data_IF_306006135504
#
_entry.id   IF_306006135504
#
_cell.length_a   1.000
_cell.length_b   1.000
_cell.length_c   1.000
_cell.angle_alpha   90.00
_cell.angle_beta   90.00
_cell.angle_gamma   90.00
#
_symmetry.space_group_name_H-M   'P 1'
#
loop_
_entity.id
_entity.type
_entity.pdbx_description
1 polymer ?
#
# COMPACT_ATOMS: atom_id res chain seq x y z
N UNK A 1 -2.49 76.43 -50.96
CA UNK A 1 -1.95 76.27 -49.52
C UNK A 1 -1.02 76.21 -48.80
N UNK A 2 -0.26 77.29 -48.05
CA UNK A 2 1.18 77.65 -48.55
C UNK A 2 1.97 76.74 -47.76
N UNK A 3 3.52 76.24 -48.32
CA UNK A 3 4.52 75.45 -47.86
C UNK A 3 4.19 75.00 -46.08
N UNK A 4 4.37 76.86 -45.76
CA UNK A 4 4.40 76.58 -43.91
C UNK A 4 3.31 75.64 -43.24
N UNK A 5 2.15 75.82 -43.65
CA UNK A 5 1.31 74.95 -43.05
C UNK A 5 1.35 73.68 -43.38
N UNK A 6 1.77 72.99 -44.17
CA UNK A 6 2.45 71.54 -44.20
C UNK A 6 3.82 70.90 -43.23
N UNK A 7 4.30 72.47 -42.87
CA UNK A 7 5.70 71.80 -41.56
C UNK A 7 4.98 72.09 -40.18
N UNK A 8 3.88 72.79 -39.88
CA UNK A 8 3.87 73.27 -39.07
C UNK A 8 2.70 71.48 -38.63
N UNK A 9 1.97 70.83 -39.60
CA UNK A 9 1.36 69.93 -39.38
C UNK A 9 2.51 68.74 -39.75
N UNK A 10 3.31 68.93 -40.11
CA UNK A 10 4.27 67.46 -39.77
C UNK A 10 4.97 67.74 -38.12
N UNK A 11 5.15 68.63 -37.92
CA UNK A 11 5.63 68.81 -36.68
C UNK A 11 4.79 68.34 -35.24
N UNK A 12 3.74 68.77 -35.24
CA UNK A 12 2.45 68.69 -34.33
C UNK A 12 2.64 67.20 -34.73
N UNK A 13 2.21 66.48 -35.60
CA UNK A 13 2.42 64.96 -35.77
C UNK A 13 4.06 64.56 -35.13
N UNK A 14 4.59 64.85 -35.29
CA UNK A 14 6.03 64.32 -34.50
C UNK A 14 5.95 64.57 -33.06
N UNK A 15 5.77 65.69 -33.13
CA UNK A 15 5.35 66.06 -31.31
C UNK A 15 4.86 64.99 -30.83
N UNK A 16 3.52 64.51 -31.40
CA UNK A 16 2.48 63.68 -30.71
C UNK A 16 2.93 62.06 -30.97
N UNK A 17 3.97 61.61 -31.66
CA UNK A 17 4.68 60.50 -31.78
C UNK A 17 5.35 59.98 -30.77
N UNK A 18 6.42 61.39 -30.33
CA UNK A 18 6.88 61.52 -29.21
C UNK A 18 6.94 61.61 -27.96
N UNK A 19 5.50 62.15 -27.63
CA UNK A 19 4.67 62.27 -26.25
C UNK A 19 3.96 61.14 -26.28
N UNK A 20 3.26 60.02 -27.14
CA UNK A 20 2.86 59.02 -27.38
C UNK A 20 3.94 57.69 -27.32
N UNK A 21 4.95 58.14 -27.33
CA UNK A 21 5.95 57.00 -26.98
C UNK A 21 6.68 57.27 -25.62
N UNK A 22 6.98 58.43 -25.38
CA UNK A 22 7.20 58.68 -24.18
C UNK A 22 6.38 58.09 -22.74
N UNK A 23 4.98 58.47 -23.14
CA UNK A 23 4.36 58.06 -22.28
C UNK A 23 4.04 57.01 -22.20
N UNK A 24 3.82 55.95 -23.47
CA UNK A 24 3.54 54.50 -23.86
C UNK A 24 5.35 53.78 -22.91
N UNK A 25 6.22 54.47 -22.90
CA UNK A 25 7.14 53.84 -22.27
C UNK A 25 7.47 54.10 -20.72
N UNK A 26 6.65 55.25 -20.22
CA UNK A 26 6.83 55.68 -18.75
C UNK A 26 5.63 54.92 -18.29
N UNK A 27 3.96 54.55 -18.96
CA UNK A 27 3.79 53.52 -18.49
C UNK A 27 3.99 52.16 -18.48
N UNK A 28 4.15 51.62 -17.76
CA UNK A 28 4.42 50.33 -17.81
C UNK A 28 3.25 48.93 -18.07
N UNK A 29 2.63 49.64 -18.83
CA UNK A 29 1.23 48.45 -19.66
C UNK A 29 1.38 47.48 -20.38
N UNK A 30 2.83 46.95 -20.26
CA UNK A 30 3.63 45.62 -21.09
C UNK A 30 4.40 45.05 -19.90
N UNK A 31 3.54 44.72 -18.54
CA UNK A 31 3.59 44.05 -17.55
C UNK A 31 3.37 42.80 -18.25
N UNK A 32 3.90 42.07 -19.00
CA UNK A 32 3.08 40.67 -19.21
C UNK A 32 3.80 39.81 -18.17
N UNK A 33 1.86 39.74 -17.54
CA UNK A 33 1.83 39.11 -17.15
C UNK A 33 1.76 37.24 -17.08
N UNK A 34 3.42 37.18 -16.61
CA UNK A 34 3.19 35.42 -16.84
C UNK A 34 2.36 35.59 -15.62
N UNK A 35 1.82 34.26 -15.67
CA UNK A 35 1.30 33.54 -14.68
C UNK A 35 2.13 32.97 -13.78
N UNK A 36 2.23 33.70 -12.52
CA UNK A 36 2.73 33.27 -11.57
C UNK A 36 2.96 32.09 -11.37
N UNK A 37 4.30 31.10 -11.55
CA UNK A 37 3.84 30.42 -11.22
C UNK A 37 4.63 30.06 -9.75
N UNK A 38 3.14 29.57 -9.31
CA UNK A 38 3.71 29.01 -7.68
C UNK A 38 4.06 27.74 -7.86
N UNK A 39 5.65 28.26 -7.59
CA UNK A 39 6.58 27.65 -7.44
C UNK A 39 6.59 26.70 -5.78
N UNK A 40 6.98 25.60 -5.23
CA UNK A 40 6.95 24.85 -4.17
C UNK A 40 7.92 25.56 -3.47
N UNK A 41 7.71 26.21 -2.54
CA UNK A 41 8.81 26.77 -1.55
C UNK A 41 9.49 26.27 -1.17
N UNK A 42 11.22 26.75 -1.05
CA UNK A 42 12.44 25.87 -0.78
C UNK A 42 12.13 25.26 0.77
N UNK A 43 11.86 26.07 1.51
CA UNK A 43 11.86 25.62 2.84
C UNK A 43 10.47 24.22 2.71
N UNK A 44 9.51 24.37 2.07
CA UNK A 44 8.17 23.14 2.02
C UNK A 44 9.15 21.98 1.33
N UNK A 45 9.70 22.04 0.36
CA UNK A 45 10.87 21.05 -0.19
C UNK A 45 11.68 20.16 0.69
N UNK A 46 12.62 21.43 1.32
CA UNK A 46 13.77 20.99 2.75
C UNK A 46 12.68 20.14 3.01
N UNK A 47 11.59 20.98 3.89
CA UNK A 47 10.71 20.13 5.02
C UNK A 47 10.42 18.54 4.67
N UNK A 48 9.41 18.04 3.53
CA UNK A 48 9.23 17.07 2.80
C UNK A 48 10.43 16.10 2.95
N UNK A 49 11.41 16.50 2.00
CA UNK A 49 12.50 15.88 1.67
C UNK A 49 13.19 15.19 3.46
N UNK A 50 13.22 16.04 5.04
CA UNK A 50 13.79 15.71 5.90
C UNK A 50 12.96 14.97 6.39
N UNK A 51 11.49 14.69 6.05
CA UNK A 51 9.92 13.72 6.65
C UNK A 51 10.38 12.75 6.07
N UNK A 52 10.47 12.58 4.59
CA UNK A 52 10.55 11.36 4.26
C UNK A 52 12.08 10.56 4.34
N UNK A 53 13.04 11.69 4.73
CA UNK A 53 14.44 10.33 5.42
C UNK A 53 14.28 9.64 6.32
N UNK A 54 13.34 10.42 7.49
CA UNK A 54 13.14 10.16 8.95
C UNK A 54 12.01 9.24 8.87
N UNK A 55 11.35 9.06 7.77
CA UNK A 55 9.91 8.14 7.42
C UNK A 55 11.01 6.56 6.99
N UNK A 56 11.54 6.75 6.20
CA UNK A 56 12.67 5.85 5.82
C UNK A 56 13.89 5.21 6.33
N UNK A 57 14.10 6.22 7.33
CA UNK A 57 14.99 5.09 8.52
C UNK A 57 13.96 4.86 9.86
N UNK A 58 12.84 5.27 10.37
CA UNK A 58 11.96 4.27 10.82
C UNK A 58 11.77 3.18 9.88
N UNK A 59 11.13 3.02 9.13
CA UNK A 59 10.70 2.16 8.20
C UNK A 59 12.29 0.62 8.12
N UNK A 60 13.21 1.48 7.71
CA UNK A 60 14.22 0.45 7.93
C UNK A 60 14.91 -0.33 9.13
N UNK A 61 14.23 0.15 10.36
CA UNK A 61 14.61 0.03 12.11
C UNK A 61 13.31 -1.28 12.24
N UNK A 62 12.28 -1.04 11.69
CA UNK A 62 11.03 -1.70 11.95
C UNK A 62 11.17 -2.83 11.09
N UNK A 63 10.99 -2.74 9.55
CA UNK A 63 10.82 -3.75 8.67
C UNK A 63 11.64 -4.87 9.18
N UNK A 64 12.49 -5.34 9.62
CA UNK A 64 12.94 -6.80 10.23
C UNK A 64 11.78 -7.34 10.87
N UNK A 65 11.49 -6.65 11.97
CA UNK A 65 10.11 -7.18 12.44
C UNK A 65 9.20 -7.59 11.98
N UNK A 66 8.46 -7.17 11.15
CA UNK A 66 7.24 -7.53 10.26
C UNK A 66 7.83 -8.85 9.14
N UNK A 67 7.33 -9.98 9.40
CA UNK A 67 7.13 -11.45 8.82
C UNK A 67 5.75 -11.80 7.40
N UNK A 68 6.13 -12.37 6.96
CA UNK A 68 4.94 -13.15 5.66
C UNK A 68 5.01 -14.22 6.53
N UNK A 69 3.37 -14.49 6.02
CA UNK A 69 2.51 -15.84 7.34
C UNK A 69 2.16 -16.84 5.57
N UNK A 70 2.73 -17.40 5.29
CA UNK A 70 2.16 -18.46 4.75
C UNK A 70 1.13 -19.87 4.82
N UNK A 71 -0.28 -19.42 4.97
CA UNK A 71 -0.74 -20.74 5.42
C UNK A 71 -1.18 -21.45 4.15
N UNK A 72 -1.43 -22.74 3.90
CA UNK A 72 -1.95 -24.25 3.15
C UNK A 72 -3.07 -24.80 4.33
N UNK A 73 -4.10 -25.08 3.14
CA UNK A 73 -5.17 -25.97 3.70
C UNK A 73 -5.55 -26.85 2.54
N UNK A 74 -5.59 -28.01 3.12
CA UNK A 74 -5.87 -28.86 1.76
C UNK A 74 -7.13 -29.23 2.33
N UNK A 75 -7.99 -28.94 0.74
CA UNK A 75 -9.44 -29.18 0.96
C UNK A 75 -9.51 -30.19 -0.44
N UNK A 76 -10.58 -30.96 0.60
CA UNK A 76 -10.55 -32.56 0.02
C UNK A 76 -12.47 -31.64 -0.68
N UNK A 77 -12.23 -31.88 -2.08
CA UNK A 77 -13.75 -31.72 -3.00
C UNK A 77 -14.37 -33.51 -2.88
N UNK A 78 -14.90 -33.45 -1.45
CA UNK A 78 -15.90 -34.62 -1.35
C UNK A 78 -16.95 -35.28 -2.67
N UNK A 79 -17.26 -34.07 -3.27
CA UNK A 79 -18.57 -34.31 -3.90
C UNK A 79 -18.33 -33.72 -5.07
N UNK A 80 -18.17 -34.72 -6.38
CA UNK A 80 -18.51 -34.31 -7.63
C UNK A 80 -19.91 -33.97 -7.82
N UNK A 81 -20.67 -32.49 -8.58
CA UNK A 81 -21.95 -32.43 -8.27
C UNK A 81 -22.94 -33.28 -9.27
N UNK A 82 -21.68 -34.63 -10.54
CA UNK A 82 -22.44 -35.23 -10.74
C UNK A 82 -22.96 -36.32 -10.49
N UNK A 83 -22.11 -36.71 -8.98
CA UNK A 83 -21.60 -37.96 -8.51
C UNK A 83 -23.24 -38.79 -8.12
N UNK A 84 -24.07 -37.88 -7.93
CA UNK A 84 -25.44 -38.07 -7.60
C UNK A 84 -26.50 -38.44 -9.20
N UNK A 85 -25.95 -37.98 -9.78
CA UNK A 85 -26.59 -38.41 -10.88
C UNK A 85 -26.11 -39.48 -11.55
N UNK A 86 -25.10 -39.78 -12.01
CA UNK A 86 -24.35 -40.92 -12.64
C UNK A 86 -24.71 -42.15 -11.10
N UNK A 87 -25.14 -42.01 -9.94
CA UNK A 87 -25.56 -42.68 -9.00
C UNK A 87 -27.49 -42.91 -9.40
N UNK A 88 -27.90 -42.52 -10.17
CA UNK A 88 -29.61 -42.24 -10.55
C UNK A 88 -29.75 -44.01 -10.83
N UNK A 89 -30.71 -44.47 -10.55
CA UNK A 89 -31.24 -45.84 -10.89
C UNK A 89 -31.79 -46.00 -12.32
N UNK A 90 -32.20 -44.83 -12.93
CA UNK A 90 -32.54 -44.41 -14.15
C UNK A 90 -31.42 -44.33 -15.60
N UNK A 91 -30.48 -43.00 -15.13
CA UNK A 91 -29.42 -43.52 -16.01
C UNK A 91 -28.64 -44.75 -16.14
N UNK A 92 -28.67 -45.42 -14.45
CA UNK A 92 -27.73 -46.52 -14.07
C UNK A 92 -28.28 -47.93 -15.73
N UNK A 93 -29.45 -47.96 -15.67
CA UNK A 93 -30.16 -48.94 -16.83
C UNK A 93 -29.75 -48.39 -18.17
N UNK A 94 -29.49 -46.99 -18.18
CA UNK A 94 -29.84 -46.83 -19.82
C UNK A 94 -27.88 -46.70 -20.15
N UNK A 95 -27.42 -46.75 -19.53
CA UNK A 95 -25.38 -46.59 -19.71
C UNK A 95 -24.76 -47.16 -19.47
N UNK A 96 -25.06 -48.14 -18.40
CA UNK A 96 -24.37 -49.55 -17.91
C UNK A 96 -23.43 -49.00 -16.67
N UNK A 97 -22.87 -49.99 -16.54
CA UNK A 97 -22.10 -49.88 -14.91
C UNK A 97 -20.60 -49.35 -15.13
N UNK A 98 -20.80 -49.17 -16.51
CA UNK A 98 -18.95 -49.01 -17.05
C UNK A 98 -18.67 -47.56 -16.73
N UNK A 99 -19.20 -46.86 -16.50
CA UNK A 99 -19.12 -45.25 -16.55
C UNK A 99 -18.81 -45.03 -14.87
N UNK A 100 -18.24 -45.71 -13.53
CA UNK A 100 -18.55 -45.69 -12.86
C UNK A 100 -16.99 -45.15 -12.10
N UNK A 101 -16.13 -44.64 -13.24
CA UNK A 101 -14.73 -44.35 -12.68
C UNK A 101 -14.71 -42.65 -13.48
N UNK A 102 -15.13 -41.80 -12.29
CA UNK A 102 -14.93 -40.48 -12.57
C UNK A 102 -14.22 -40.10 -11.72
N UNK A 103 -12.91 -40.44 -11.37
CA UNK A 103 -11.64 -39.90 -10.92
C UNK A 103 -11.56 -39.67 -9.36
N UNK A 104 -10.35 -40.30 -8.93
CA UNK A 104 -10.36 -39.96 -7.38
C UNK A 104 -10.49 -39.03 -6.75
N UNK A 105 -10.50 -38.81 -5.14
CA UNK A 105 -10.88 -37.68 -4.52
C UNK A 105 -9.88 -36.68 -5.06
N UNK A 106 -9.84 -35.22 -5.45
CA UNK A 106 -8.61 -34.73 -5.82
C UNK A 106 -8.59 -33.36 -4.51
N UNK A 107 -7.82 -33.76 -3.55
CA UNK A 107 -7.16 -32.70 -2.80
C UNK A 107 -6.76 -31.73 -3.36
N UNK A 108 -7.33 -30.54 -3.18
CA UNK A 108 -7.00 -29.18 -3.49
C UNK A 108 -5.97 -28.57 -2.15
N UNK A 109 -4.75 -28.02 -2.91
CA UNK A 109 -4.12 -26.73 -1.77
C UNK A 109 -4.87 -25.60 -1.74
N UNK A 110 -5.14 -24.98 -0.85
CA UNK A 110 -5.52 -23.36 -1.00
C UNK A 110 -4.56 -22.86 0.26
N UNK A 111 -4.14 -22.03 -0.21
CA UNK A 111 -3.18 -20.70 0.06
C UNK A 111 -3.37 -19.94 0.73
N UNK A 112 -3.31 -18.95 1.67
CA UNK A 112 -3.36 -17.68 2.13
C UNK A 112 -2.12 -17.11 2.72
N UNK A 113 -2.41 -15.79 2.47
CA UNK A 113 -1.52 -14.69 2.55
C UNK A 113 -1.18 -13.67 3.52
N UNK A 114 -0.43 -13.43 4.70
CA UNK A 114 -0.32 -12.20 5.43
C UNK A 114 0.70 -11.70 6.02
N UNK A 115 0.67 -10.72 6.94
CA UNK A 115 1.88 -10.56 7.95
C UNK A 115 1.88 -10.55 9.02
N UNK A 116 2.61 -10.33 9.59
CA UNK A 116 2.64 -10.69 11.33
C UNK A 116 3.83 -9.73 11.89
N UNK A 117 4.05 -9.67 13.19
CA UNK A 117 4.66 -8.36 13.48
C UNK A 117 5.65 -9.65 15.10
N UNK A 118 6.53 -9.65 14.94
CA UNK A 118 7.54 -10.13 16.15
C UNK A 118 7.66 -9.48 17.17
N UNK A 119 7.00 -9.83 18.37
CA UNK A 119 6.56 -9.17 19.61
C UNK A 119 7.86 -9.50 20.55
N UNK A 120 8.28 -10.78 20.60
CA UNK A 120 9.51 -11.55 21.29
C UNK A 120 11.05 -11.49 20.80
N UNK A 121 12.14 -11.83 20.98
CA UNK A 121 12.76 -12.71 21.21
C UNK A 121 13.08 -13.50 21.03
N UNK A 122 12.14 -14.43 21.44
CA UNK A 122 11.73 -15.99 22.22
C UNK A 122 11.15 -16.25 20.67
N UNK A 123 10.48 -15.12 20.21
CA UNK A 123 9.81 -15.93 18.42
C UNK A 123 8.24 -15.71 18.79
N UNK A 124 7.39 -14.96 19.54
CA UNK A 124 6.38 -14.94 18.99
C UNK A 124 5.95 -13.66 18.09
N UNK A 125 4.90 -13.93 17.51
CA UNK A 125 4.50 -13.41 16.36
C UNK A 125 2.64 -13.27 16.60
N UNK A 126 2.75 -11.76 16.42
CA UNK A 126 1.03 -11.16 16.31
C UNK A 126 0.99 -10.59 14.94
N UNK A 127 -0.50 -11.50 14.67
CA UNK A 127 -0.87 -11.41 13.65
C UNK A 127 -2.46 -11.67 13.45
N UNK A 128 -3.03 -11.74 12.54
CA UNK A 128 -4.72 -11.81 12.33
C UNK A 128 -5.13 -13.16 12.42
N UNK A 129 -6.27 -13.37 13.54
CA UNK A 129 -6.92 -14.97 13.09
C UNK A 129 -7.50 -15.41 11.89
N UNK A 130 -7.55 -14.84 11.07
CA UNK A 130 -8.58 -14.99 9.35
C UNK A 130 -7.08 -15.32 8.85
N UNK A 131 -5.92 -14.98 8.85
CA UNK A 131 -4.90 -15.52 7.97
C UNK A 131 -4.43 -16.49 8.66
N UNK A 132 -4.48 -17.11 9.38
CA UNK A 132 -4.15 -18.31 10.22
C UNK A 132 -5.31 -19.73 10.37
N UNK A 133 -6.67 -18.97 10.36
CA UNK A 133 -7.55 -19.67 10.77
C UNK A 133 -7.90 -20.96 9.57
N UNK A 134 -8.27 -22.43 9.94
CA UNK A 134 -7.84 -23.38 9.43
C UNK A 134 -7.05 -23.85 8.42
N UNK A 135 -5.51 -23.27 8.62
CA UNK A 135 -4.80 -23.68 7.96
C UNK A 135 -3.89 -24.65 8.98
N UNK A 136 -3.71 -25.38 7.67
CA UNK A 136 -2.91 -27.06 8.35
C UNK A 136 -1.70 -27.07 8.33
N UNK A 137 -1.04 -25.91 7.44
CA UNK A 137 0.36 -25.71 7.76
C UNK A 137 0.27 -24.05 8.05
N UNK A 138 1.29 -23.20 8.49
CA UNK A 138 1.53 -22.08 8.93
C UNK A 138 3.27 -22.29 8.70
N UNK A 139 3.44 -20.98 7.41
CA UNK A 139 4.66 -20.94 7.11
C UNK A 139 5.20 -19.32 7.65
N UNK A 140 6.47 -19.18 8.27
CA UNK A 140 6.99 -17.39 8.75
C UNK A 140 8.07 -17.40 7.64
N UNK A 141 7.81 -16.43 7.25
CA UNK A 141 9.48 -16.04 6.18
C UNK A 141 9.40 -14.55 6.63
N UNK A 142 10.99 -14.61 7.49
CA UNK A 142 11.17 -13.61 8.35
C UNK A 142 11.65 -12.44 6.72
N UNK A 143 12.51 -11.42 7.36
CA UNK A 143 12.90 -10.28 6.61
C UNK A 143 14.29 -10.51 5.83
N UNK A 144 15.02 -11.14 6.41
CA UNK A 144 16.22 -11.67 6.10
C UNK A 144 16.45 -12.75 4.67
N UNK A 145 14.60 -13.36 4.59
CA UNK A 145 14.50 -14.96 4.18
C UNK A 145 14.57 -16.33 4.58
N UNK A 146 14.80 -16.42 5.71
CA UNK A 146 14.51 -17.41 6.63
C UNK A 146 13.49 -17.66 6.70
N UNK A 147 13.15 -19.20 6.76
CA UNK A 147 11.77 -19.63 6.53
C UNK A 147 11.60 -20.61 7.95
N UNK A 148 10.17 -20.46 8.49
CA UNK A 148 9.98 -21.39 9.83
C UNK A 148 9.03 -21.76 9.94
N UNK A 149 8.79 -22.93 10.10
CA UNK A 149 6.99 -23.07 10.68
C UNK A 149 6.42 -23.12 11.89
N UNK A 150 5.26 -21.99 11.74
CA UNK A 150 4.67 -21.57 12.86
C UNK A 150 3.72 -22.55 13.45
N UNK A 151 3.84 -21.98 14.80
CA UNK A 151 2.58 -23.04 15.85
C UNK A 151 1.86 -21.97 16.50
N UNK A 152 0.72 -22.08 16.16
CA UNK A 152 -0.41 -21.64 17.18
C UNK A 152 -0.21 -21.83 18.84
N UNK A 153 -0.22 -20.41 19.04
CA UNK A 153 -0.30 -20.55 20.44
C UNK A 153 -1.31 -20.47 20.89
N UNK A 154 -2.26 -18.97 20.94
CA UNK A 154 -3.69 -18.82 20.89
C UNK A 154 -4.50 -17.83 20.13
N UNK A 155 -5.10 -18.08 19.88
CA UNK A 155 -6.33 -17.02 19.03
C UNK A 155 -7.86 -16.73 19.84
N UNK A 156 -7.76 -15.43 19.27
CA UNK A 156 -9.33 -14.51 19.65
C UNK A 156 -9.95 -14.06 18.37
N UNK A 157 -10.82 -15.07 18.18
CA UNK A 157 -11.38 -14.73 16.99
C UNK A 157 -12.41 -13.48 16.77
N UNK A 158 -12.95 -12.82 18.65
CA UNK A 158 -13.67 -11.94 18.57
C UNK A 158 -13.08 -10.61 18.14
N UNK A 159 -11.62 -11.07 18.47
CA UNK A 159 -10.80 -9.19 18.33
C UNK A 159 -10.00 -9.33 16.38
N UNK A 160 -10.15 -10.79 16.12
CA UNK A 160 -9.21 -11.16 15.06
C UNK A 160 -7.51 -11.08 15.38
N UNK A 161 -7.34 -11.43 16.34
CA UNK A 161 -6.02 -11.57 16.98
C UNK A 161 -5.53 -13.11 16.81
N UNK A 162 -4.58 -13.33 16.55
CA UNK A 162 -3.57 -14.81 16.88
C UNK A 162 -2.06 -14.52 16.97
N UNK A 163 -1.83 -15.32 18.13
CA UNK A 163 -0.04 -15.67 18.55
C UNK A 163 0.05 -17.13 18.22
N UNK A 164 1.20 -16.31 17.01
CA UNK A 164 2.02 -17.74 16.52
C UNK A 164 3.43 -17.76 17.28
N UNK A 165 3.97 -19.03 17.23
CA UNK A 165 5.56 -19.06 17.93
C UNK A 165 6.27 -20.11 16.62
N UNK A 166 7.29 -19.54 16.51
CA UNK A 166 8.50 -19.84 15.94
C UNK A 166 9.68 -20.20 16.44
N UNK A 167 10.67 -21.21 16.16
CA UNK A 167 12.03 -21.83 17.21
C UNK A 167 13.09 -21.50 15.87
N UNK A 168 13.54 -20.08 16.42
CA UNK A 168 14.61 -19.17 15.63
C UNK A 168 15.14 -18.54 16.86
N UNK A 169 16.64 -18.12 16.57
CA UNK A 169 17.54 -17.04 17.16
C UNK A 169 17.66 -15.83 16.41
N UNK A 170 18.15 -15.09 17.61
CA UNK A 170 18.52 -13.50 16.60
C UNK A 170 17.04 -12.86 16.34
N UNK A 171 15.89 -12.90 16.65
CA UNK A 171 15.28 -12.29 15.81
C UNK A 171 14.41 -10.85 16.43
N UNK A 172 14.21 -9.84 15.61
CA UNK A 172 14.31 -8.24 15.62
C UNK A 172 12.91 -7.93 16.35
N UNK A 173 12.53 -8.15 17.79
CA UNK A 173 11.01 -7.89 18.38
C UNK A 173 11.08 -6.34 18.27
N UNK A 174 9.72 -6.15 17.74
CA UNK A 174 9.44 -4.83 17.73
C UNK A 174 9.43 -4.39 19.51
N UNK A 175 9.43 -2.94 19.72
CA UNK A 175 8.75 -2.78 20.77
C UNK A 175 7.53 -2.05 21.30
N UNK A 176 7.03 -2.54 21.70
CA UNK A 176 5.30 -1.72 22.10
C UNK A 176 5.38 -1.04 22.88
N UNK A 177 4.41 -0.19 22.21
CA UNK A 177 3.81 1.28 22.27
C UNK A 177 2.81 1.27 23.30
N UNK A 178 2.66 2.77 24.24
CA UNK A 178 0.80 3.14 24.58
C UNK A 178 0.22 3.33 23.93
N UNK A 179 -0.64 2.62 23.22
CA UNK A 179 -1.96 2.92 22.78
C UNK A 179 -2.59 4.05 23.11
N UNK A 180 -2.92 4.05 24.40
CA UNK A 180 -4.14 4.76 25.22
C UNK A 180 -3.48 6.21 25.21
N UNK A 181 -2.06 6.31 24.77
CA UNK A 181 -1.58 8.15 24.43
C UNK A 181 -1.91 8.78 22.77
N UNK A 182 -2.15 7.82 21.94
CA UNK A 182 -2.45 8.53 20.65
C UNK A 182 -3.26 9.42 20.68
N UNK A 183 -3.02 10.27 19.47
CA UNK A 183 -4.37 11.38 19.22
C UNK A 183 -4.54 11.26 17.63
N UNK A 184 -5.65 11.72 18.06
CA UNK A 184 -6.35 11.60 16.38
C UNK A 184 -5.63 13.08 15.48
N UNK A 185 -5.17 12.67 14.16
CA UNK A 185 -4.39 13.21 13.63
C UNK A 185 -2.66 13.03 14.25
N UNK A 186 -1.84 12.16 14.75
CA UNK A 186 -0.54 12.05 14.82
C UNK A 186 -0.32 10.84 13.41
N UNK A 187 0.68 11.13 12.89
CA UNK A 187 1.15 10.70 11.79
C UNK A 187 1.58 9.03 12.31
N UNK A 188 1.05 8.42 11.52
CA UNK A 188 1.46 6.79 11.29
C UNK A 188 1.63 6.07 10.16
N UNK A 189 2.48 4.72 10.19
CA UNK A 189 3.06 4.19 9.31
C UNK A 189 2.63 2.70 9.26
N UNK A 190 1.60 2.28 8.58
CA UNK A 190 1.53 0.70 8.09
C UNK A 190 2.45 0.17 7.57
N UNK A 191 2.60 -0.83 8.03
CA UNK A 191 4.02 -2.02 7.32
C UNK A 191 3.56 -3.50 7.07
N UNK A 192 3.27 -3.70 5.93
CA UNK A 192 3.43 -5.40 5.77
C UNK A 192 4.22 -5.76 4.76
N UNK A 193 3.64 -7.33 4.88
CA UNK A 193 4.72 -8.19 3.87
C UNK A 193 3.84 -9.21 3.45
N UNK A 194 2.70 -8.81 3.06
CA UNK A 194 1.37 -10.32 2.53
C UNK A 194 2.46 -11.15 1.46
N UNK A 195 3.27 -10.52 0.43
CA UNK A 195 3.40 -11.60 -0.75
C UNK A 195 4.92 -11.80 -0.61
N UNK A 196 5.70 -11.58 0.16
CA UNK A 196 7.19 -11.87 0.46
C UNK A 196 7.90 -11.83 -0.43
N UNK A 197 8.26 -10.99 -1.54
CA UNK A 197 8.57 -10.34 -2.34
C UNK A 197 9.19 -9.10 -1.95
N UNK A 198 8.41 -8.17 -1.58
CA UNK A 198 8.37 -6.47 -0.86
C UNK A 198 7.79 -6.41 -0.12
N UNK A 199 8.14 -5.70 1.20
CA UNK A 199 7.47 -5.05 2.23
C UNK A 199 6.72 -3.64 1.46
N UNK A 200 5.40 -3.68 1.81
CA UNK A 200 4.52 -2.74 1.26
C UNK A 200 4.46 -1.80 2.90
N UNK A 201 4.87 -0.15 2.37
CA UNK A 201 4.72 0.42 4.04
C UNK A 201 3.91 1.63 2.80
N UNK A 202 2.98 2.25 4.48
CA UNK A 202 1.87 3.37 3.81
C UNK A 202 2.03 4.34 4.93
N UNK A 203 2.01 5.79 4.22
CA UNK A 203 1.76 6.67 5.60
C UNK A 203 0.56 7.05 5.69
N UNK A 204 -0.09 7.03 7.12
CA UNK A 204 -1.31 7.66 6.99
C UNK A 204 -1.52 8.99 8.52
N UNK A 205 -2.58 9.27 8.62
CA UNK A 205 -2.65 9.58 10.17
C UNK A 205 -3.88 8.62 10.90
N UNK A 206 -3.62 9.03 12.51
CA UNK A 206 -4.81 8.52 13.27
C UNK A 206 -6.23 8.78 13.18
N UNK A 207 -6.92 8.28 12.30
CA UNK A 207 -8.15 8.77 12.11
C UNK A 207 -9.04 8.64 13.17
N UNK A 208 -9.07 8.02 13.99
CA UNK A 208 -10.06 7.90 15.42
C UNK A 208 -9.08 6.81 16.33
N UNK A 209 -9.63 7.12 18.12
CA UNK A 209 -8.96 6.43 19.12
C UNK A 209 -10.48 5.47 19.78
#
# INVERSE_FOLDING_TARGET
MKKRNKVIALLLVLIGIVVGLTISSNLDVQKLTFADQNRVSKEATEFLGRLSSSLSEVADVVKPSVVNISTTRTVTLRNNPFNDLFNDPFFRRFFGNDFRSFGPERKFKSSALGSGVIVSEDGYILTNNHVIKDADEIKVVLYDKREFKGKVIGTDPKTDLAVIKIDAEKLPAIKIGESDSLRVGEVVIAIGNPFGLNQTITMGIVSAV
#
